data_IF_191658993252
#
_entry.id   IF_191658993252
#
_cell.length_a   1.000
_cell.length_b   1.000
_cell.length_c   1.000
_cell.angle_alpha   90.00
_cell.angle_beta   90.00
_cell.angle_gamma   90.00
#
_symmetry.space_group_name_H-M   'P 1'
#
loop_
_entity.id
_entity.type
_entity.pdbx_description
1 polymer ?
#
# COMPACT_ATOMS: atom_id res chain seq x y z
N UNK A 1 3.27 21.18 6.36
CA UNK A 1 2.77 19.55 7.23
C UNK A 1 1.93 18.57 6.07
N UNK A 2 3.15 17.72 6.53
CA UNK A 2 3.09 16.37 5.74
C UNK A 2 1.93 15.26 6.19
N UNK A 3 0.96 15.09 5.14
CA UNK A 3 -0.01 14.25 5.07
C UNK A 3 0.10 12.88 5.85
N UNK A 4 -0.67 12.22 5.98
CA UNK A 4 -0.65 11.05 7.30
C UNK A 4 -1.22 10.38 5.90
N UNK A 5 -1.02 9.00 5.73
CA UNK A 5 -1.43 8.24 4.57
C UNK A 5 -2.93 7.33 5.64
N UNK A 6 -3.26 6.85 4.76
CA UNK A 6 -4.77 6.28 6.04
C UNK A 6 -4.51 4.68 6.27
N UNK A 7 -3.28 4.40 6.00
CA UNK A 7 -3.02 2.93 6.93
C UNK A 7 -2.35 3.46 8.16
N UNK A 8 -1.96 4.61 7.91
CA UNK A 8 -0.80 5.32 9.34
C UNK A 8 -1.93 5.63 10.46
N UNK A 9 -3.25 5.16 10.27
CA UNK A 9 -4.91 5.58 11.17
C UNK A 9 -5.07 4.03 11.71
N UNK A 10 -4.47 2.81 11.28
CA UNK A 10 -5.09 1.83 11.56
C UNK A 10 -3.85 1.39 13.01
N UNK A 11 -5.13 0.81 13.93
CA UNK A 11 -4.18 0.32 15.25
C UNK A 11 -3.15 -0.52 15.41
N UNK A 12 -2.45 -0.67 15.97
CA UNK A 12 -1.12 -1.44 15.95
C UNK A 12 -1.61 -3.07 15.57
N UNK A 13 -2.66 -3.39 15.76
CA UNK A 13 -2.70 -4.81 16.10
C UNK A 13 -3.40 -5.08 14.66
N UNK A 14 -3.61 -4.29 13.59
CA UNK A 14 -4.23 -4.13 12.24
C UNK A 14 -2.74 -3.29 11.35
N UNK A 15 -1.80 -3.37 11.95
CA UNK A 15 -0.80 -2.34 10.86
C UNK A 15 0.61 -3.39 11.09
N UNK A 16 0.25 -4.98 10.56
CA UNK A 16 1.35 -5.96 10.57
C UNK A 16 1.22 -6.47 8.75
N UNK A 17 0.38 -5.86 7.99
CA UNK A 17 0.02 -6.68 6.65
C UNK A 17 1.32 -6.54 5.63
N UNK A 18 1.24 -7.32 4.93
CA UNK A 18 2.66 -7.62 4.57
C UNK A 18 2.37 -6.64 3.76
N UNK A 19 1.46 -5.97 2.91
CA UNK A 19 1.41 -5.34 1.67
C UNK A 19 1.36 -3.39 2.54
N UNK A 20 0.50 -3.30 3.51
CA UNK A 20 0.56 -1.87 3.86
C UNK A 20 0.85 -1.74 5.03
N UNK A 21 1.25 -2.94 5.94
CA UNK A 21 1.39 -2.60 7.54
C UNK A 21 2.67 -1.55 8.20
N UNK A 22 2.60 -0.73 8.53
CA UNK A 22 3.59 0.06 8.75
C UNK A 22 4.60 -0.46 10.02
N UNK A 23 3.97 -1.69 10.44
CA UNK A 23 4.73 -2.30 11.80
C UNK A 23 5.52 -3.41 11.32
N UNK A 24 5.13 -3.89 9.66
CA UNK A 24 6.14 -4.49 9.05
C UNK A 24 7.23 -4.32 8.62
N UNK A 25 8.28 -4.52 9.03
CA UNK A 25 9.52 -3.58 8.63
C UNK A 25 9.97 -4.80 7.45
N UNK A 26 9.55 -5.93 7.01
CA UNK A 26 10.11 -6.55 6.00
C UNK A 26 8.72 -6.46 4.59
N UNK A 27 8.06 -5.90 4.99
CA UNK A 27 6.60 -5.43 4.49
C UNK A 27 6.86 -4.52 3.01
N UNK A 28 6.07 -3.91 2.20
CA UNK A 28 5.75 -3.35 1.41
C UNK A 28 5.34 -1.73 1.49
N UNK A 29 5.09 -1.71 2.43
CA UNK A 29 4.96 -0.40 3.32
C UNK A 29 3.86 0.20 1.95
N UNK A 30 3.04 -0.10 1.47
CA UNK A 30 2.00 0.85 0.97
C UNK A 30 1.28 1.71 1.28
N UNK A 31 1.21 2.83 0.60
CA UNK A 31 0.62 4.23 1.72
C UNK A 31 -0.43 4.53 0.68
N UNK A 32 -1.43 4.76 1.25
CA UNK A 32 -2.59 5.32 0.53
C UNK A 32 -3.31 6.53 0.90
N UNK A 33 -3.29 7.70 0.28
CA UNK A 33 -3.74 9.24 0.41
C UNK A 33 -4.80 10.01 0.04
N UNK A 34 -5.96 10.67 0.71
CA UNK A 34 -7.19 11.38 -0.05
C UNK A 34 -6.13 12.41 -0.55
N UNK A 35 -6.90 12.93 -1.66
CA UNK A 35 -6.17 14.20 -2.26
C UNK A 35 -7.48 14.28 -3.10
N UNK A 36 -8.44 15.85 -2.04
CA UNK A 36 -9.45 15.78 -2.85
C UNK A 36 -10.24 14.59 -2.45
N UNK A 37 -11.60 14.24 -3.80
CA UNK A 37 -12.15 13.64 -3.87
C UNK A 37 -12.02 12.16 -4.12
N UNK A 38 -10.28 12.13 -4.61
CA UNK A 38 -9.95 10.99 -5.02
C UNK A 38 -8.72 10.21 -3.65
N UNK A 39 -8.65 8.60 -3.65
CA UNK A 39 -7.75 8.31 -3.36
C UNK A 39 -6.48 7.74 -4.34
N UNK A 40 -5.60 8.30 -3.52
CA UNK A 40 -4.36 7.87 -4.27
C UNK A 40 -3.20 7.32 -3.78
N UNK A 41 -2.45 6.39 -4.31
CA UNK A 41 -1.45 5.45 -3.99
C UNK A 41 -0.19 5.71 -4.73
N UNK A 42 0.89 5.92 -4.68
CA UNK A 42 2.13 6.15 -5.42
C UNK A 42 3.01 4.83 -5.06
N UNK A 43 3.85 4.21 -5.61
CA UNK A 43 4.35 2.94 -5.09
C UNK A 43 5.81 3.03 -6.87
N UNK A 44 7.08 2.64 -6.20
CA UNK A 44 8.19 2.83 -6.96
C UNK A 44 8.58 1.12 -6.49
N UNK A 45 8.14 0.69 -7.49
CA UNK A 45 9.00 -1.23 -7.44
C UNK A 45 10.39 -1.18 -7.76
N UNK A 46 11.05 -1.75 -6.61
CA UNK A 46 12.53 -1.79 -6.08
C UNK A 46 12.97 -2.85 -7.69
N UNK A 47 14.34 -3.13 -7.76
CA UNK A 47 14.99 -4.13 -8.40
C UNK A 47 14.56 -5.27 -7.99
N UNK A 48 14.56 -5.85 -7.19
CA UNK A 48 13.64 -6.95 -6.22
C UNK A 48 12.29 -7.51 -6.66
N UNK A 49 11.87 -6.40 -7.19
CA UNK A 49 10.66 -6.84 -7.29
C UNK A 49 9.85 -6.91 -8.70
N UNK A 50 10.85 -7.94 -8.90
CA UNK A 50 11.00 -8.38 -10.21
C UNK A 50 10.20 -9.58 -11.29
N UNK A 51 9.43 -9.69 -11.96
CA UNK A 51 8.85 -11.04 -12.59
C UNK A 51 10.05 -11.46 -13.87
N UNK A 52 9.24 -11.60 -14.65
CA UNK A 52 10.41 -11.71 -16.12
C UNK A 52 11.41 -10.61 -16.11
N UNK A 53 12.46 -10.46 -16.46
CA UNK A 53 13.68 -9.43 -16.37
C UNK A 53 12.75 -8.03 -17.63
N UNK A 54 12.66 -6.90 -16.69
CA UNK A 54 11.94 -5.54 -17.47
C UNK A 54 10.99 -5.57 -16.74
N UNK A 55 9.95 -6.61 -16.33
CA UNK A 55 8.76 -6.42 -15.84
C UNK A 55 8.71 -6.72 -14.58
N UNK A 56 7.28 -5.43 -13.70
CA UNK A 56 7.26 -6.13 -12.05
C UNK A 56 6.53 -6.70 -11.66
N UNK A 57 6.52 -7.91 -11.17
CA UNK A 57 6.00 -9.00 -10.45
C UNK A 57 4.45 -8.78 -10.58
N UNK A 58 3.43 -9.32 -10.76
CA UNK A 58 2.65 -9.28 -11.18
C UNK A 58 1.65 -9.22 -9.81
N UNK A 59 2.56 -9.92 -8.55
CA UNK A 59 1.74 -10.30 -6.92
C UNK A 59 1.96 -8.57 -6.68
N UNK A 60 3.31 -8.38 -6.98
CA UNK A 60 2.77 -6.84 -6.42
C UNK A 60 1.96 -5.85 -7.17
N UNK A 61 1.28 -5.94 -8.04
CA UNK A 61 0.17 -5.38 -8.46
C UNK A 61 -0.70 -5.35 -8.08
N UNK A 62 -1.08 -6.63 -7.48
CA UNK A 62 -2.16 -7.36 -7.05
C UNK A 62 -2.50 -6.91 -5.22
N UNK A 63 -1.21 -6.79 -4.89
CA UNK A 63 -0.91 -5.99 -3.64
C UNK A 63 -1.43 -4.61 -3.64
N UNK A 64 -0.49 -3.71 -4.52
CA UNK A 64 -1.32 -2.21 -4.52
C UNK A 64 -2.55 -2.56 -4.80
N UNK A 65 -2.86 -3.37 -5.67
CA UNK A 65 -5.03 -3.11 -5.85
C UNK A 65 -5.32 -3.51 -4.56
N UNK A 66 -5.08 -4.54 -3.83
CA UNK A 66 -5.65 -5.14 -2.81
C UNK A 66 -5.49 -3.73 -1.13
N UNK A 67 -4.71 -3.75 -1.00
CA UNK A 67 -3.81 -2.61 -0.07
C UNK A 67 -4.58 -1.05 -0.18
N UNK A 68 -4.91 -1.07 -1.22
CA UNK A 68 -5.35 0.77 -1.45
C UNK A 68 -6.66 0.44 -1.37
N UNK A 69 -7.73 -0.59 -2.06
CA UNK A 69 -9.00 -1.25 -2.24
C UNK A 69 -9.73 -1.05 -1.15
N UNK A 70 -9.03 -1.96 -0.22
CA UNK A 70 -9.30 -1.97 1.05
C UNK A 70 -9.10 -1.01 1.75
N UNK A 71 -7.94 -0.06 1.64
CA UNK A 71 -8.09 1.14 2.55
C UNK A 71 -8.87 2.16 2.21
N UNK A 72 -9.57 2.19 1.30
CA UNK A 72 -10.35 3.46 0.53
C UNK A 72 -11.80 3.22 0.29
N UNK A 73 -11.78 1.55 0.34
CA UNK A 73 -13.50 0.90 0.56
C UNK A 73 -14.17 1.69 1.46
N UNK A 74 -15.29 2.06 1.14
CA UNK A 74 -16.50 2.08 2.16
C UNK A 74 -16.97 1.12 3.15
N UNK A 75 -16.80 1.58 4.41
CA UNK A 75 -16.87 0.58 5.19
C UNK A 75 -18.96 0.08 5.49
N UNK A 76 -18.88 -1.55 5.49
CA UNK A 76 -19.99 -2.24 5.44
C UNK A 76 -21.14 -1.21 6.54
#
# INVERSE_FOLDING_TARGET
MTQMAIQDYYPDELSHCYGCGRLNDDGLRIKSFWEGDEAVCHFRPRLYHTGPPGYVYGGLIASLVDCHSTATAPQA
#
